data_IF_867889465037
#
_entry.id   IF_867889465037
#
_cell.length_a   1.000
_cell.length_b   1.000
_cell.length_c   1.000
_cell.angle_alpha   90.00
_cell.angle_beta   90.00
_cell.angle_gamma   90.00
#
_symmetry.space_group_name_H-M   'P 1'
#
loop_
_entity.id
_entity.type
_entity.pdbx_description
1 polymer ?
#
# COMPACT_ATOMS: atom_id res chain seq x y z
N UNK A 1 53.18 36.87 21.63
CA UNK A 1 52.34 35.86 20.74
C UNK A 1 51.64 35.00 21.43
N UNK A 2 50.12 34.68 22.29
CA UNK A 2 49.80 33.36 22.47
C UNK A 2 49.58 32.33 21.58
N UNK A 3 49.97 31.31 21.32
CA UNK A 3 49.17 29.96 20.35
C UNK A 3 47.83 29.82 21.35
N UNK A 4 46.91 29.64 20.10
CA UNK A 4 45.29 29.18 20.35
C UNK A 4 45.83 27.68 20.75
N UNK A 5 44.80 26.86 21.44
CA UNK A 5 44.88 25.11 21.63
C UNK A 5 44.16 24.77 20.27
N UNK A 6 44.42 23.84 19.76
CA UNK A 6 43.89 23.23 18.76
C UNK A 6 42.48 22.83 19.46
N UNK A 7 41.27 23.18 18.74
CA UNK A 7 39.75 22.66 18.91
C UNK A 7 40.07 20.61 18.25
N UNK A 8 39.74 20.10 19.28
CA UNK A 8 38.80 18.33 18.94
C UNK A 8 38.60 18.47 17.46
N UNK A 9 39.20 17.54 17.09
CA UNK A 9 38.50 16.76 15.89
C UNK A 9 37.59 16.10 16.25
N UNK A 10 36.11 16.34 14.92
CA UNK A 10 34.40 15.71 15.24
C UNK A 10 34.98 13.92 15.19
N UNK A 11 34.33 13.27 16.51
CA UNK A 11 33.93 12.12 16.91
C UNK A 11 32.64 11.72 15.94
N UNK A 12 32.99 10.91 14.96
CA UNK A 12 32.31 10.38 13.74
C UNK A 12 31.35 9.74 14.57
N UNK A 13 29.89 9.88 14.38
CA UNK A 13 28.96 8.58 15.11
C UNK A 13 28.96 7.25 14.43
N UNK A 14 29.61 6.37 14.74
CA UNK A 14 28.91 5.20 13.77
C UNK A 14 27.68 5.08 13.20
N UNK A 15 27.84 4.57 12.46
CA UNK A 15 26.07 4.92 11.52
C UNK A 15 25.59 3.42 12.12
N UNK A 16 24.38 3.63 12.79
CA UNK A 16 23.54 2.77 12.92
C UNK A 16 23.56 1.92 12.15
N UNK A 17 23.59 0.61 11.84
CA UNK A 17 23.20 -0.55 11.21
C UNK A 17 21.76 -0.80 11.59
N UNK A 18 21.10 -0.34 10.18
CA UNK A 18 19.40 -0.92 10.15
C UNK A 18 19.13 -2.28 10.62
N UNK A 19 18.43 -2.11 11.64
CA UNK A 19 18.02 -3.83 12.17
C UNK A 19 17.61 -4.23 10.64
N UNK A 20 17.60 -5.77 10.77
CA UNK A 20 16.96 -6.45 9.62
C UNK A 20 16.12 -7.02 10.92
N UNK A 21 14.32 -6.92 10.39
CA UNK A 21 13.84 -7.97 11.32
C UNK A 21 12.97 -9.15 10.36
N UNK A 22 13.22 -10.18 10.92
CA UNK A 22 12.43 -11.49 9.78
C UNK A 22 11.14 -11.81 10.16
N UNK A 23 10.49 -12.84 9.30
CA UNK A 23 9.11 -13.60 9.63
C UNK A 23 8.00 -12.78 9.26
N UNK A 24 8.29 -12.19 8.31
CA UNK A 24 7.30 -10.77 7.90
C UNK A 24 6.44 -11.33 6.74
N UNK A 25 5.30 -11.32 6.65
CA UNK A 25 3.79 -11.05 5.52
C UNK A 25 4.15 -9.94 4.94
N UNK A 26 4.09 -10.71 3.50
CA UNK A 26 4.22 -9.06 2.46
C UNK A 26 2.83 -9.60 1.71
N UNK A 27 1.77 -8.59 1.64
CA UNK A 27 0.99 -8.58 0.63
C UNK A 27 1.11 -7.40 -0.97
N UNK A 28 0.48 -7.29 -1.61
CA UNK A 28 0.07 -6.01 -2.47
C UNK A 28 -1.05 -5.61 -2.01
N UNK A 29 -1.69 -4.12 -2.59
CA UNK A 29 -3.02 -3.87 -2.77
C UNK A 29 -2.54 -3.09 -4.23
N UNK A 30 -3.27 -2.77 -4.58
CA UNK A 30 -3.43 -2.02 -5.94
C UNK A 30 -4.74 -1.00 -6.10
N UNK A 31 -4.75 -0.20 -7.13
CA UNK A 31 -5.88 0.39 -8.20
C UNK A 31 -6.28 0.06 -9.17
N UNK A 32 -7.77 -0.93 -8.82
CA UNK A 32 -8.24 -1.69 -9.98
C UNK A 32 -8.91 -0.44 -11.01
N UNK A 33 -8.62 -0.55 -12.48
CA UNK A 33 -8.75 0.37 -13.21
C UNK A 33 -10.43 -0.59 -14.37
N UNK A 34 -11.58 0.26 -14.11
CA UNK A 34 -13.01 0.22 -14.66
C UNK A 34 -12.97 -0.86 -16.29
N UNK A 35 -12.02 -0.12 -16.79
CA UNK A 35 -11.83 -1.34 -18.09
C UNK A 35 -11.62 -2.51 -18.06
N UNK A 36 -10.98 -3.01 -16.70
CA UNK A 36 -10.29 -4.24 -17.01
C UNK A 36 -11.44 -5.43 -15.93
N UNK A 37 -12.44 -4.68 -15.99
CA UNK A 37 -13.64 -5.58 -15.09
C UNK A 37 -14.88 -5.16 -15.95
N UNK A 38 -15.53 -6.22 -15.63
CA UNK A 38 -17.14 -6.60 -16.10
C UNK A 38 -18.18 -6.96 -15.28
N UNK A 39 -19.35 -7.08 -16.05
CA UNK A 39 -19.98 -7.82 -14.91
C UNK A 39 -21.45 -6.65 -15.38
N UNK A 40 -22.54 -6.95 -14.79
CA UNK A 40 -23.79 -6.60 -15.04
C UNK A 40 -23.77 -5.45 -14.03
N UNK A 41 -23.92 -4.14 -14.62
CA UNK A 41 -23.87 -2.37 -13.98
C UNK A 41 -24.70 -2.97 -12.37
N UNK A 42 -23.67 -1.84 -11.88
CA UNK A 42 -24.36 -1.56 -10.38
C UNK A 42 -24.32 -0.27 -9.69
N UNK A 43 -25.69 0.38 -9.41
CA UNK A 43 -25.77 1.61 -9.07
C UNK A 43 -24.95 1.60 -7.50
N UNK A 44 -23.94 2.56 -7.46
CA UNK A 44 -23.15 2.89 -6.51
C UNK A 44 -23.33 4.02 -5.50
N UNK A 45 -23.90 3.71 -4.10
CA UNK A 45 -24.49 5.38 -3.65
C UNK A 45 -23.19 5.70 -2.64
N UNK A 46 -22.97 6.71 -2.41
CA UNK A 46 -21.59 7.44 -0.92
C UNK A 46 -21.41 8.54 -0.56
N UNK A 47 -20.37 8.95 -0.45
CA UNK A 47 -19.89 10.40 -0.39
C UNK A 47 -19.21 11.12 -1.57
N UNK A 48 -20.01 12.43 -2.39
CA UNK A 48 -19.11 13.07 -3.53
C UNK A 48 -17.59 14.12 -3.08
N UNK A 49 -17.07 13.49 -1.98
CA UNK A 49 -16.02 14.25 -1.26
C UNK A 49 -15.75 13.20 0.18
N UNK A 50 -14.30 13.48 0.58
CA UNK A 50 -14.06 12.82 2.04
C UNK A 50 -14.67 13.91 3.21
N UNK A 51 -15.34 14.54 3.13
CA UNK A 51 -15.71 15.20 4.10
C UNK A 51 -17.09 14.86 4.43
N UNK A 52 -17.76 13.72 4.30
CA UNK A 52 -19.09 12.77 4.14
C UNK A 52 -18.40 11.23 5.14
N UNK A 53 -19.30 10.63 5.77
CA UNK A 53 -19.01 9.20 5.87
C UNK A 53 -20.52 8.61 5.98
N UNK A 54 -20.29 7.51 5.12
CA UNK A 54 -22.06 6.35 4.87
C UNK A 54 -22.95 7.39 3.82
N UNK A 55 -22.52 7.93 2.82
CA UNK A 55 -23.51 8.98 2.00
C UNK A 55 -24.29 8.26 1.36
N UNK A 56 -25.32 8.83 0.67
CA UNK A 56 -26.69 8.02 -0.04
C UNK A 56 -26.91 9.23 -1.58
N UNK A 57 -25.65 9.26 -1.55
CA UNK A 57 -25.62 10.58 -3.10
C UNK A 57 -25.38 9.33 -4.09
N UNK A 58 -26.15 9.49 -5.25
CA UNK A 58 -25.74 8.80 -6.54
C UNK A 58 -24.30 8.87 -6.89
N UNK A 59 -23.65 8.00 -7.09
CA UNK A 59 -21.83 8.19 -7.67
C UNK A 59 -22.24 7.68 -8.54
N UNK A 60 -22.50 6.94 -9.50
CA UNK A 60 -22.27 6.76 -10.83
C UNK A 60 -23.09 4.81 -10.96
N UNK A 61 -23.33 4.38 -11.73
CA UNK A 61 -23.28 2.67 -12.24
C UNK A 61 -21.92 2.45 -12.91
N UNK A 62 -21.01 1.45 -12.50
CA UNK A 62 -20.19 0.95 -12.30
C UNK A 62 -20.53 -0.74 -12.88
N UNK A 63 -19.48 -1.15 -13.77
CA UNK A 63 -19.31 -2.83 -13.72
C UNK A 63 -19.45 -3.52 -12.03
N UNK A 64 -20.42 -4.35 -12.01
CA UNK A 64 -20.21 -4.73 -10.81
C UNK A 64 -18.94 -5.43 -10.71
N UNK A 65 -17.94 -6.30 -11.34
CA UNK A 65 -16.78 -6.44 -10.95
C UNK A 65 -15.61 -5.51 -10.34
N UNK A 66 -15.59 -4.50 -11.14
CA UNK A 66 -14.87 -3.16 -10.89
C UNK A 66 -15.48 -2.67 -9.61
N UNK A 67 -16.98 -2.87 -8.84
CA UNK A 67 -17.19 -2.21 -7.53
C UNK A 67 -16.81 -3.46 -6.50
N UNK A 68 -16.80 -4.58 -6.85
CA UNK A 68 -16.36 -5.61 -5.95
C UNK A 68 -14.42 -5.36 -5.69
N UNK A 69 -13.70 -5.45 -6.87
CA UNK A 69 -12.41 -4.84 -6.67
C UNK A 69 -12.48 -3.51 -6.04
N UNK A 70 -13.41 -2.59 -6.44
CA UNK A 70 -12.98 -1.36 -5.26
C UNK A 70 -12.75 -1.65 -3.63
N UNK A 71 -13.75 -2.03 -3.56
CA UNK A 71 -14.46 -2.44 -2.01
C UNK A 71 -13.06 -3.69 -1.52
N UNK A 72 -12.91 -4.58 -2.37
CA UNK A 72 -11.50 -5.46 -1.98
C UNK A 72 -10.21 -4.27 -1.68
N UNK A 73 -9.47 -3.90 -2.94
CA UNK A 73 -8.66 -3.21 -2.68
C UNK A 73 -8.47 -1.63 -2.22
N UNK A 74 -9.88 -1.07 -1.84
CA UNK A 74 -10.19 0.16 -0.75
C UNK A 74 -10.24 1.20 -2.17
N UNK A 75 -9.63 0.65 -3.90
CA UNK A 75 -9.55 2.03 -4.59
C UNK A 75 -10.14 1.47 -6.04
N UNK A 76 -10.69 2.34 -6.76
CA UNK A 76 -10.44 2.07 -8.71
C UNK A 76 -10.67 3.48 -8.96
N UNK A 77 -9.65 3.62 -9.91
CA UNK A 77 -9.80 4.71 -11.25
C UNK A 77 -11.00 4.42 -12.06
N UNK A 78 -12.11 5.25 -12.22
CA UNK A 78 -13.36 5.13 -13.40
C UNK A 78 -12.51 5.39 -14.65
N UNK A 79 -13.53 5.07 -15.79
CA UNK A 79 -13.32 4.92 -17.22
C UNK A 79 -13.15 7.02 -17.69
N UNK A 80 -13.95 8.03 -16.72
CA UNK A 80 -13.98 9.03 -16.87
C UNK A 80 -12.49 9.64 -15.94
N UNK A 81 -11.45 9.17 -15.48
CA UNK A 81 -9.91 9.17 -14.64
C UNK A 81 -10.31 9.56 -13.22
N UNK A 82 -11.80 9.63 -12.73
CA UNK A 82 -11.52 9.75 -11.21
C UNK A 82 -11.69 8.91 -10.18
N UNK A 83 -11.13 8.64 -9.33
CA UNK A 83 -11.26 7.56 -8.35
C UNK A 83 -12.50 7.48 -7.65
N UNK A 84 -12.94 6.22 -7.56
CA UNK A 84 -13.88 5.58 -6.19
C UNK A 84 -13.25 4.63 -5.50
N UNK A 85 -13.20 5.63 -4.23
CA UNK A 85 -12.52 5.15 -3.13
C UNK A 85 -13.27 4.29 -2.20
N UNK A 86 -13.06 3.42 -1.50
CA UNK A 86 -14.07 2.61 -0.61
C UNK A 86 -13.16 2.37 1.09
N UNK A 87 -13.95 2.57 2.10
CA UNK A 87 -13.68 2.46 3.67
C UNK A 87 -14.47 1.63 4.29
N UNK A 88 -14.39 1.21 5.05
CA UNK A 88 -14.94 0.02 6.24
C UNK A 88 -15.82 1.47 7.09
N UNK A 89 -14.80 2.79 7.76
CA UNK A 89 -15.68 3.46 8.32
C UNK A 89 -16.18 5.08 7.47
N UNK A 90 -16.14 5.06 5.75
CA UNK A 90 -16.74 6.18 5.11
C UNK A 90 -17.83 5.64 4.13
N UNK A 91 -17.21 4.41 3.93
CA UNK A 91 -18.00 3.70 2.48
C UNK A 91 -17.36 4.24 1.52
N UNK A 92 -18.22 4.60 0.37
CA UNK A 92 -17.84 4.51 -1.24
C UNK A 92 -17.82 6.45 -1.18
N UNK A 93 -16.58 6.87 -1.75
CA UNK A 93 -16.66 8.35 -1.91
C UNK A 93 -15.70 8.52 -3.34
N UNK A 94 -16.17 9.37 -3.99
CA UNK A 94 -15.05 10.13 -5.41
C UNK A 94 -14.40 11.12 -4.94
N UNK A 95 -13.20 10.87 -5.73
CA UNK A 95 -12.25 11.58 -5.46
C UNK A 95 -11.42 11.68 -6.88
N UNK A 96 -10.11 12.62 -7.10
CA UNK A 96 -9.21 12.91 -7.99
C UNK A 96 -8.10 12.15 -7.68
N UNK A 97 -7.75 11.00 -6.65
CA UNK A 97 -6.79 10.16 -6.46
C UNK A 97 -7.52 9.25 -5.25
N UNK A 98 -6.19 7.92 -5.22
CA UNK A 98 -6.39 7.01 -4.85
C UNK A 98 -6.17 7.60 -3.20
N UNK A 99 -6.11 7.36 -2.19
CA UNK A 99 -6.44 7.82 -1.08
C UNK A 99 -5.61 6.67 0.29
N UNK A 100 -5.21 7.24 1.07
CA UNK A 100 -4.57 6.57 2.05
C UNK A 100 -5.37 6.52 3.64
N UNK A 101 -5.60 6.28 4.34
CA UNK A 101 -6.69 6.47 6.04
C UNK A 101 -6.57 7.64 6.93
N UNK A 102 -5.42 8.67 6.09
CA UNK A 102 -5.70 10.15 6.36
C UNK A 102 -5.93 10.86 5.57
N UNK A 103 -6.20 10.42 4.30
CA UNK A 103 -6.84 11.41 2.83
C UNK A 103 -5.78 11.76 2.57
N UNK A 104 -4.54 11.36 2.30
CA UNK A 104 -3.47 11.68 1.58
C UNK A 104 -3.08 10.24 0.51
N UNK A 105 -2.78 11.23 -1.17
CA UNK A 105 -2.54 10.46 -2.13
C UNK A 105 -1.88 9.38 -1.83
N UNK A 106 -2.22 7.59 -2.14
CA UNK A 106 -1.51 6.67 -2.12
C UNK A 106 -0.32 6.91 -3.16
N UNK A 107 0.95 7.11 -3.12
CA UNK A 107 2.01 6.48 -3.74
C UNK A 107 2.39 5.52 -4.24
N UNK A 108 2.61 4.94 -5.57
CA UNK A 108 3.09 3.24 -6.01
C UNK A 108 4.79 3.51 -5.72
N UNK A 109 5.03 2.00 -5.03
CA UNK A 109 6.27 2.05 -4.54
C UNK A 109 7.10 2.68 -3.83
N UNK A 110 5.88 3.45 -2.79
CA UNK A 110 5.74 4.35 -1.43
C UNK A 110 5.07 4.15 -0.47
N UNK A 111 3.96 4.41 -0.75
CA UNK A 111 2.95 4.20 0.44
C UNK A 111 2.94 2.29 1.18
N UNK A 112 2.67 2.13 1.97
CA UNK A 112 2.34 0.45 2.75
C UNK A 112 1.06 0.72 3.72
N UNK A 113 0.57 -0.48 3.98
CA UNK A 113 0.17 -0.44 4.98
C UNK A 113 0.28 -1.17 5.95
N UNK A 114 0.21 -0.55 7.61
CA UNK A 114 0.72 -2.21 8.49
C UNK A 114 -0.14 -1.34 9.84
N UNK A 115 -0.54 -2.62 10.75
CA UNK A 115 -1.12 -2.19 12.08
C UNK A 115 -0.14 -1.49 12.59
N UNK A 116 -0.83 -0.52 13.45
CA UNK A 116 0.13 0.76 14.09
C UNK A 116 0.86 0.11 15.25
N UNK A 117 -0.01 -0.76 15.79
CA UNK A 117 1.20 -1.67 16.64
C UNK A 117 1.85 -2.56 16.42
N UNK A 118 1.85 -2.64 15.16
CA UNK A 118 3.25 -3.35 14.63
C UNK A 118 4.48 -2.61 13.99
N UNK A 119 3.59 -1.83 13.23
CA UNK A 119 4.71 -0.39 12.48
C UNK A 119 3.88 0.91 12.20
N UNK A 120 4.22 2.07 13.47
CA UNK A 120 3.47 3.08 13.55
C UNK A 120 3.68 3.81 11.43
N UNK A 121 2.12 4.27 11.70
CA UNK A 121 2.32 5.27 10.89
C UNK A 121 4.32 6.33 10.41
N UNK A 122 4.30 6.71 9.60
CA UNK A 122 5.50 7.35 9.39
C UNK A 122 6.70 6.00 9.49
N UNK A 123 6.50 4.93 10.09
CA UNK A 123 7.41 4.24 9.66
C UNK A 123 7.89 4.06 8.36
N UNK A 124 9.89 3.82 8.14
CA UNK A 124 10.10 3.45 6.57
C UNK A 124 10.73 2.23 6.86
N UNK A 125 10.53 1.58 5.52
CA UNK A 125 11.67 0.31 6.16
C UNK A 125 11.66 -0.29 4.33
N UNK A 126 12.91 -0.94 4.15
CA UNK A 126 12.95 -1.58 2.82
C UNK A 126 13.00 -2.83 3.36
N UNK A 127 12.49 -4.03 1.94
CA UNK A 127 12.45 -5.53 2.02
C UNK A 127 14.01 -5.90 1.75
N UNK A 128 14.81 -6.36 2.54
CA UNK A 128 16.11 -7.29 2.36
C UNK A 128 15.92 -8.46 1.81
N UNK A 129 14.90 -9.14 2.32
CA UNK A 129 14.57 -10.44 1.04
C UNK A 129 13.06 -11.14 1.46
N UNK A 130 12.62 -11.50 0.20
CA UNK A 130 11.21 -11.42 -0.16
C UNK A 130 10.79 -12.85 0.21
N UNK A 131 11.33 -13.71 1.08
CA UNK A 131 11.18 -14.77 1.45
C UNK A 131 10.46 -15.89 0.43
N UNK A 132 9.52 -16.45 0.85
CA UNK A 132 8.39 -17.35 -0.12
C UNK A 132 7.25 -16.96 -0.99
N UNK A 133 6.69 -17.80 -1.56
CA UNK A 133 5.40 -17.48 -1.47
C UNK A 133 4.65 -18.66 -0.91
N UNK A 134 3.36 -18.01 -0.76
CA UNK A 134 2.37 -18.71 0.11
C UNK A 134 2.27 -20.50 -0.21
N UNK A 135 2.24 -20.97 -1.07
CA UNK A 135 2.65 -21.97 -1.94
C UNK A 135 3.44 -22.56 -1.35
N UNK A 136 4.69 -21.91 -1.36
CA UNK A 136 6.16 -22.31 -0.47
C UNK A 136 7.29 -22.17 -1.61
N UNK A 137 7.03 -22.46 -2.85
CA UNK A 137 7.81 -21.42 -4.22
C UNK A 137 8.42 -20.28 -3.55
N UNK A 138 9.52 -20.09 -4.84
CA UNK A 138 10.40 -18.87 -4.64
C UNK A 138 9.53 -17.42 -5.02
N UNK A 139 9.49 -16.31 -4.71
CA UNK A 139 9.01 -15.01 -5.30
C UNK A 139 9.68 -15.10 -6.71
N UNK A 140 8.97 -14.69 -7.54
CA UNK A 140 9.24 -14.18 -8.75
C UNK A 140 10.73 -13.47 -8.96
N UNK A 141 11.25 -13.23 -9.30
CA UNK A 141 12.61 -12.03 -9.11
C UNK A 141 12.62 -11.34 -10.02
N UNK A 142 11.58 -11.07 -10.85
CA UNK A 142 11.65 -9.52 -11.14
C UNK A 142 10.73 -8.66 -10.55
N UNK A 143 9.67 -9.27 -9.97
CA UNK A 143 8.48 -8.79 -8.48
C UNK A 143 9.53 -8.47 -7.57
N UNK A 144 10.28 -9.58 -6.95
CA UNK A 144 11.23 -9.10 -6.00
C UNK A 144 12.30 -8.16 -6.06
N UNK A 145 12.66 -8.26 -7.13
CA UNK A 145 13.49 -7.11 -7.38
C UNK A 145 12.69 -5.63 -7.39
N UNK A 146 11.77 -5.46 -8.19
CA UNK A 146 11.34 -3.69 -7.81
C UNK A 146 10.56 -4.02 -6.36
N UNK A 147 10.20 -4.64 -5.77
CA UNK A 147 9.86 -4.70 -4.06
C UNK A 147 10.73 -3.50 -3.49
N UNK A 148 12.08 -4.49 -3.64
CA UNK A 148 13.27 -4.39 -2.88
C UNK A 148 13.71 -2.80 -3.17
N UNK A 149 13.99 -2.77 -4.30
CA UNK A 149 14.20 -1.22 -4.63
C UNK A 149 13.71 -0.55 -4.42
N UNK A 150 12.08 -0.54 -4.52
CA UNK A 150 11.30 0.50 -3.37
C UNK A 150 11.51 1.53 -1.91
N UNK A 151 11.40 2.50 -1.48
CA UNK A 151 11.39 2.82 0.20
C UNK A 151 10.44 2.81 0.41
N UNK A 152 9.83 1.70 1.42
CA UNK A 152 8.12 2.38 1.79
C UNK A 152 8.20 2.85 3.24
N UNK A 153 6.86 3.41 3.05
CA UNK A 153 6.53 4.43 4.37
C UNK A 153 5.02 4.03 4.65
N UNK A 154 5.35 3.51 6.07
CA UNK A 154 3.39 3.20 6.36
C UNK A 154 2.87 4.29 6.50
N UNK A 155 1.94 4.80 5.66
CA UNK A 155 1.13 5.92 5.27
C UNK A 155 -0.45 4.95 5.21
N UNK A 156 -0.82 3.85 5.59
CA UNK A 156 -1.99 3.68 5.61
C UNK A 156 -2.28 2.83 6.39
N UNK A 157 -3.66 2.06 6.76
CA UNK A 157 -3.90 0.70 7.67
C UNK A 157 -4.68 -0.43 7.39
N UNK A 158 -4.63 -1.03 7.78
CA UNK A 158 -5.18 -2.13 7.61
C UNK A 158 -6.38 -2.12 8.13
N UNK A 159 -7.73 -2.76 7.48
CA UNK A 159 -9.13 -3.00 8.37
C UNK A 159 -8.60 -3.57 9.48
N UNK A 160 -9.72 -2.97 10.79
CA UNK A 160 -8.87 -3.51 12.00
C UNK A 160 -9.00 -5.36 12.07
N UNK A 161 -8.18 -5.84 12.43
CA UNK A 161 -7.97 -6.91 12.95
C UNK A 161 -7.58 -7.94 11.70
N UNK A 162 -7.07 -7.46 10.64
CA UNK A 162 -6.27 -7.92 9.02
C UNK A 162 -5.27 -7.80 9.14
N UNK A 163 -4.53 -6.66 10.27
CA UNK A 163 -2.97 -6.60 9.78
C UNK A 163 -1.77 -7.76 10.16
N UNK A 164 -2.48 -8.57 11.51
CA UNK A 164 -1.73 -9.86 12.02
C UNK A 164 -0.21 -8.98 12.97
N UNK A 165 0.62 -9.58 13.15
CA UNK A 165 1.56 -9.14 14.07
C UNK A 165 2.96 -8.40 13.33
N UNK A 166 3.00 -8.98 11.93
CA UNK A 166 4.28 -9.18 11.04
C UNK A 166 3.50 -8.95 9.05
N UNK A 167 2.98 -7.93 9.57
CA UNK A 167 1.98 -7.88 8.22
C UNK A 167 2.43 -6.37 7.10
N UNK A 168 2.66 -6.64 6.08
CA UNK A 168 2.85 -5.36 5.47
C UNK A 168 1.91 -5.42 4.20
N UNK A 169 1.33 -4.43 3.63
CA UNK A 169 0.74 -4.58 2.60
C UNK A 169 0.79 -3.56 1.80
N UNK A 170 1.66 -3.73 0.33
CA UNK A 170 2.60 -3.09 -0.49
C UNK A 170 1.44 -2.50 -1.88
N UNK A 171 1.07 -1.02 -1.42
CA UNK A 171 0.56 -0.24 -2.37
C UNK A 171 1.33 -0.35 -3.82
N UNK A 172 1.24 -0.73 -4.99
CA UNK A 172 2.05 -0.66 -6.65
C UNK A 172 1.20 -0.49 -7.35
N UNK A 173 0.39 0.54 -7.19
CA UNK A 173 -0.21 1.91 -8.16
C UNK A 173 -1.58 0.84 -8.84
N UNK A 174 -2.05 1.35 -9.64
CA UNK A 174 -2.89 0.79 -10.95
C UNK A 174 -2.63 -0.38 -11.30
N UNK A 175 -3.75 -1.41 -11.43
CA UNK A 175 -3.22 -2.77 -12.07
C UNK A 175 -3.08 -2.42 -14.21
N UNK A 176 -2.33 -3.00 -14.67
CA UNK A 176 -2.04 -2.80 -15.69
C UNK A 176 -2.47 -4.10 -16.58
N UNK A 177 -3.41 -4.35 -16.99
CA UNK A 177 -4.42 -5.15 -17.50
C UNK A 177 -5.41 -6.10 -16.81
N UNK A 178 -6.37 -6.62 -17.88
CA UNK A 178 -7.28 -7.83 -17.31
C UNK A 178 -6.85 -9.03 -16.48
N UNK A 179 -7.04 -9.95 -16.00
CA UNK A 179 -6.38 -11.20 -15.46
C UNK A 179 -5.30 -10.81 -14.32
N UNK A 180 -5.67 -9.31 -13.93
CA UNK A 180 -3.97 -8.87 -12.96
C UNK A 180 -3.89 -9.94 -11.71
N UNK A 181 -5.11 -10.59 -11.36
CA UNK A 181 -4.73 -10.96 -10.14
C UNK A 181 -4.34 -12.83 -10.47
N UNK A 182 -3.73 -12.87 -11.52
CA UNK A 182 -3.64 -14.09 -12.04
C UNK A 182 -1.60 -13.74 -12.35
N UNK A 183 -1.60 -12.73 -12.11
CA UNK A 183 -0.06 -11.96 -12.53
C UNK A 183 0.77 -12.30 -11.08
N UNK A 184 2.17 -12.46 -11.47
CA UNK A 184 2.86 -12.12 -10.50
C UNK A 184 3.05 -11.27 -9.41
N UNK A 185 2.56 -10.03 -9.80
CA UNK A 185 2.11 -9.16 -9.16
C UNK A 185 0.92 -9.53 -7.89
N UNK A 186 0.03 -10.33 -8.23
CA UNK A 186 -0.86 -10.19 -6.94
C UNK A 186 -0.09 -11.77 -6.27
N UNK A 187 -0.11 -11.27 -5.00
CA UNK A 187 1.27 -11.69 -4.59
C UNK A 187 0.85 -11.82 -2.98
N UNK A 188 1.39 -13.18 -1.91
CA UNK A 188 1.63 -13.29 -0.42
C UNK A 188 2.82 -13.74 -0.29
N UNK A 189 3.63 -13.20 -0.26
CA UNK A 189 4.92 -13.82 0.27
C UNK A 189 4.94 -14.28 1.61
N UNK A 190 5.70 -14.94 2.53
CA UNK A 190 6.18 -15.41 3.73
C UNK A 190 7.57 -15.37 3.81
N UNK A 191 8.19 -15.10 5.55
CA UNK A 191 9.43 -15.41 5.76
C UNK A 191 9.83 -14.22 5.21
N UNK A 192 9.38 -13.40 4.64
CA UNK A 192 10.33 -12.02 4.07
C UNK A 192 11.09 -11.20 5.54
N UNK A 193 12.04 -10.99 5.42
CA UNK A 193 13.06 -9.43 6.05
C UNK A 193 12.58 -8.45 5.68
N UNK A 194 12.88 -7.53 6.62
CA UNK A 194 12.68 -5.88 6.06
C UNK A 194 13.61 -5.16 7.14
N UNK A 195 14.23 -4.21 6.53
CA UNK A 195 15.46 -3.50 6.98
C UNK A 195 14.84 -1.87 7.38
N UNK A 196 14.61 -1.76 8.66
CA UNK A 196 13.90 -0.75 9.55
C UNK A 196 14.76 0.31 9.07
N UNK A 197 14.29 1.42 8.81
CA UNK A 197 14.58 3.01 8.80
C UNK A 197 14.85 3.66 10.29
#
# INVERSE_FOLDING_TARGET
>A
MSAAPAAPAPVSSPARTAAVSSGWEITVYYTAVQSFHGGDPETVTGCRGLDCAHGDDDLGEYPAGFVAAVKDEGTGRTAAGTYLNWSYDIGYWLDTAARDAAGAPLRPFVSAAADPGVLPRGATFRIAGCGRTDDGAAADGTVCAALRRARWTVTDEFTPGLGGSRHVDLYIGEETGPGFTDSPWYLTLTGASLRLG
#
